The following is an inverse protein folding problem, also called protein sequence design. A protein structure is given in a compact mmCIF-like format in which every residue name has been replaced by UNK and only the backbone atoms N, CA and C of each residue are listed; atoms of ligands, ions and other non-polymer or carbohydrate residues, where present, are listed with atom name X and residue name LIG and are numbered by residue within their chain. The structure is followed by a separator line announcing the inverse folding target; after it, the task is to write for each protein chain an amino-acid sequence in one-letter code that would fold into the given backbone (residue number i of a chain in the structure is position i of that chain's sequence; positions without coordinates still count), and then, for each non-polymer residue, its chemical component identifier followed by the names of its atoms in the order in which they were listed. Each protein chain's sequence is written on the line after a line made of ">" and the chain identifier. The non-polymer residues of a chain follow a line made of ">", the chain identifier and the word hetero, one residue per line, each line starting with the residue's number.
data_IF_352946133748
#
_entry.id   IF_352946133748
#
_cell.length_a   1.000
_cell.length_b   1.000
_cell.length_c   1.000
_cell.angle_alpha   90.00
_cell.angle_beta   90.00
_cell.angle_gamma   90.00
#
_symmetry.space_group_name_H-M   'P 1'
#
loop_
_entity.id
_entity.type
_entity.pdbx_description
1 polymer ?
#
# COMPACT_ATOMS: atom_id res chain seq x y z
N UNK A 1 -28.36 4.24 17.83
CA UNK A 1 -28.21 2.97 16.83
C UNK A 1 -28.44 1.92 17.66
N UNK A 2 -29.02 0.30 17.63
CA UNK A 2 -28.32 -0.61 17.94
C UNK A 2 -26.32 -1.27 17.55
N UNK A 3 -26.01 -1.87 18.57
CA UNK A 3 -24.50 -2.35 18.07
C UNK A 3 -24.59 -3.08 16.84
N UNK A 4 -25.38 -3.97 16.62
CA UNK A 4 -25.70 -4.48 15.28
C UNK A 4 -25.66 -4.25 14.16
N UNK A 5 -26.10 -3.30 13.87
CA UNK A 5 -26.49 -2.62 12.48
C UNK A 5 -25.06 -2.32 11.71
N UNK A 6 -23.85 -2.38 12.17
CA UNK A 6 -22.58 -2.22 11.57
C UNK A 6 -21.41 -3.31 11.76
N UNK A 7 -22.09 -4.36 12.55
CA UNK A 7 -21.27 -5.48 12.71
C UNK A 7 -20.52 -6.07 11.39
N UNK A 8 -21.22 -5.73 10.46
CA UNK A 8 -20.78 -6.15 8.90
C UNK A 8 -19.21 -5.32 9.03
N UNK A 9 -19.01 -4.17 9.86
CA UNK A 9 -17.85 -3.17 9.02
C UNK A 9 -16.83 -3.82 10.49
N UNK A 10 -17.10 -4.76 11.15
CA UNK A 10 -15.79 -4.92 12.61
C UNK A 10 -14.57 -5.76 11.44
N UNK A 11 -13.79 -5.58 11.83
CA UNK A 11 -12.72 -6.18 11.28
C UNK A 11 -11.72 -6.34 12.80
N UNK A 12 -10.29 -7.15 12.89
CA UNK A 12 -10.49 -8.28 11.42
C UNK A 12 -11.45 -9.07 11.20
N UNK A 13 -11.21 -9.87 10.02
CA UNK A 13 -12.00 -11.01 9.50
C UNK A 13 -11.43 -12.26 8.51
N UNK A 14 -11.54 -13.30 8.22
CA UNK A 14 -11.22 -13.86 8.11
C UNK A 14 -12.06 -14.42 6.59
N UNK A 15 -12.86 -14.36 6.60
CA UNK A 15 -14.29 -14.22 5.37
C UNK A 15 -14.47 -12.77 5.09
N UNK A 16 -14.28 -12.88 3.83
CA UNK A 16 -14.91 -11.01 3.64
C UNK A 16 -16.57 -10.96 3.88
N UNK A 17 -17.25 -9.97 4.19
CA UNK A 17 -18.94 -9.93 4.09
C UNK A 17 -19.06 -10.02 2.88
N UNK A 18 -20.79 -10.36 2.99
CA UNK A 18 -21.58 -10.01 1.94
C UNK A 18 -21.14 -8.45 1.03
N UNK A 19 -20.75 -8.52 0.02
CA UNK A 19 -20.08 -7.14 -0.56
C UNK A 19 -21.85 -6.12 -0.93
N UNK A 20 -22.66 -6.17 -1.15
CA UNK A 20 -23.80 -5.27 -1.07
C UNK A 20 -24.67 -5.07 0.57
N UNK A 21 -24.32 -6.01 1.26
CA UNK A 21 -24.74 -5.60 3.20
C UNK A 21 -23.61 -4.59 3.32
N UNK A 22 -22.21 -5.04 2.68
CA UNK A 22 -20.83 -4.25 3.59
C UNK A 22 -21.05 -2.54 3.02
N UNK A 23 -21.27 -2.43 1.70
CA UNK A 23 -21.22 -1.58 1.10
C UNK A 23 -22.05 -0.01 1.55
N UNK A 24 -23.51 -1.23 1.91
CA UNK A 24 -24.90 -0.24 2.79
C UNK A 24 -24.31 0.42 4.22
N UNK A 25 -23.76 -0.91 4.53
CA UNK A 25 -23.17 -0.31 6.11
C UNK A 25 -22.28 0.70 5.82
N UNK A 26 -21.04 0.38 5.02
CA UNK A 26 -19.91 2.08 4.97
C UNK A 26 -20.70 3.30 4.80
N UNK A 27 -21.71 3.15 3.76
CA UNK A 27 -22.27 4.32 3.24
C UNK A 27 -22.72 5.11 4.73
N UNK A 28 -23.67 4.18 5.13
CA UNK A 28 -24.75 4.76 6.29
C UNK A 28 -23.79 4.86 7.18
N UNK A 29 -22.69 4.16 7.40
CA UNK A 29 -21.33 4.98 8.91
C UNK A 29 -21.16 6.06 8.65
N UNK A 30 -20.46 6.54 6.89
CA UNK A 30 -19.51 7.19 6.97
C UNK A 30 -20.49 8.53 6.91
N UNK A 31 -21.41 8.89 6.60
CA UNK A 31 -22.41 9.62 6.10
C UNK A 31 -23.67 9.88 7.10
N UNK A 32 -23.81 8.89 8.14
CA UNK A 32 -24.54 9.37 9.19
C UNK A 32 -23.99 10.14 10.31
N UNK A 33 -25.25 11.03 10.76
CA UNK A 33 -24.91 12.27 10.94
C UNK A 33 -23.94 12.02 13.09
N UNK A 34 -24.55 10.84 13.41
CA UNK A 34 -23.66 10.33 14.51
C UNK A 34 -22.41 9.55 13.99
N UNK A 35 -22.00 9.17 13.57
CA UNK A 35 -20.99 8.07 12.72
C UNK A 35 -20.11 8.55 11.68
N UNK A 36 -20.18 9.46 11.20
CA UNK A 36 -19.41 10.13 9.99
C UNK A 36 -18.82 10.77 10.70
N UNK A 37 -17.43 10.88 9.54
CA UNK A 37 -15.94 12.06 9.86
C UNK A 37 -16.47 13.23 9.73
N UNK A 38 -16.11 13.89 10.71
CA UNK A 38 -16.10 15.48 10.00
C UNK A 38 -15.93 15.85 8.84
N UNK A 39 -14.76 15.30 8.12
CA UNK A 39 -14.73 16.01 6.59
C UNK A 39 -15.75 15.11 6.05
N UNK A 40 -16.48 13.88 5.95
CA UNK A 40 -16.91 13.59 4.81
C UNK A 40 -18.45 14.53 5.52
N UNK A 41 -19.27 14.64 6.74
CA UNK A 41 -20.33 15.16 6.88
C UNK A 41 -20.03 16.98 6.69
N UNK A 42 -19.54 17.13 6.42
CA UNK A 42 -18.77 18.70 5.70
C UNK A 42 -18.78 18.83 4.31
N UNK A 43 -18.53 17.44 3.74
CA UNK A 43 -18.41 17.23 2.35
C UNK A 43 -19.70 16.52 1.47
N UNK A 44 -20.76 16.33 2.26
CA UNK A 44 -22.07 15.93 1.97
C UNK A 44 -23.05 17.33 1.39
N UNK A 45 -22.64 18.22 2.15
CA UNK A 45 -23.67 19.59 1.44
C UNK A 45 -22.90 19.79 0.20
N UNK A 46 -22.19 19.46 -0.50
CA UNK A 46 -21.51 19.55 -1.87
C UNK A 46 -21.58 18.60 -2.69
N UNK A 47 -22.21 17.77 -2.69
CA UNK A 47 -22.68 16.76 -3.07
C UNK A 47 -23.61 17.07 -3.91
N UNK A 48 -23.87 16.71 -5.30
CA UNK A 48 -25.31 16.98 -6.59
C UNK A 48 -26.67 15.61 -5.72
N UNK A 49 -26.20 14.75 -4.99
CA UNK A 49 -26.87 13.41 -4.56
C UNK A 49 -26.66 13.03 -2.88
N UNK A 50 -27.79 12.64 -2.49
CA UNK A 50 -27.60 12.18 -1.03
C UNK A 50 -26.86 10.70 -1.04
N UNK A 51 -25.87 10.52 -0.27
CA UNK A 51 -24.75 9.27 -0.43
C UNK A 51 -25.80 8.40 -0.06
N UNK A 52 -26.95 8.33 1.20
CA UNK A 52 -27.71 7.37 2.15
C UNK A 52 -28.57 6.64 0.93
N UNK A 53 -29.29 7.69 0.25
CA UNK A 53 -30.31 7.31 -0.41
C UNK A 53 -29.72 6.57 -1.92
N UNK A 54 -28.79 7.62 -2.63
CA UNK A 54 -28.33 7.08 -3.65
C UNK A 54 -27.62 6.18 -4.59
N UNK A 55 -26.49 5.77 -3.57
CA UNK A 55 -25.22 4.32 -3.33
C UNK A 55 -25.96 3.80 -2.88
N UNK A 56 -25.97 2.57 -3.82
CA UNK A 56 -26.43 1.28 -3.92
C UNK A 56 -26.15 0.17 -4.77
N UNK A 57 -24.89 0.92 -5.08
CA UNK A 57 -23.99 -0.21 -5.84
C UNK A 57 -22.16 0.33 -5.45
N UNK A 58 -21.26 -0.39 -6.37
CA UNK A 58 -20.00 -0.24 -6.12
C UNK A 58 -19.90 1.10 -7.22
N UNK A 59 -21.08 0.58 -8.58
CA UNK A 59 -20.59 1.68 -9.69
C UNK A 59 -21.16 3.08 -9.59
N UNK A 60 -21.81 2.97 -8.16
CA UNK A 60 -22.38 4.45 -7.53
C UNK A 60 -20.82 5.18 -6.96
N UNK A 61 -20.18 4.49 -6.50
CA UNK A 61 -18.94 5.52 -6.01
C UNK A 61 -18.27 6.40 -7.09
N UNK A 62 -18.69 5.94 -8.44
CA UNK A 62 -18.17 7.37 -9.18
C UNK A 62 -18.92 8.26 -9.00
N UNK A 63 -20.09 8.74 -8.40
CA UNK A 63 -20.92 10.02 -8.01
C UNK A 63 -20.00 10.78 -7.21
N UNK A 64 -19.10 10.45 -6.66
CA UNK A 64 -18.32 10.91 -5.72
C UNK A 64 -17.16 11.64 -6.41
N UNK A 65 -16.80 12.58 -5.99
CA UNK A 65 -16.01 13.46 -6.65
C UNK A 65 -14.39 12.73 -6.22
N UNK A 66 -13.59 13.20 -6.64
CA UNK A 66 -11.89 12.67 -6.45
C UNK A 66 -11.62 13.82 -5.50
N UNK A 67 -11.62 13.74 -4.39
CA UNK A 67 -11.23 14.35 -2.87
C UNK A 67 -10.08 14.38 -2.25
N UNK A 68 -9.45 13.54 -2.97
CA UNK A 68 -7.68 13.42 -2.25
C UNK A 68 -6.66 13.88 -2.26
N UNK A 69 -6.95 14.82 -3.08
CA UNK A 69 -6.06 16.16 -2.91
C UNK A 69 -6.13 16.81 -1.54
N UNK A 70 -7.49 17.04 -1.22
CA UNK A 70 -7.66 17.67 0.12
C UNK A 70 -7.43 17.17 1.48
N UNK A 71 -6.78 15.51 1.54
CA UNK A 71 -5.92 15.01 2.30
C UNK A 71 -5.00 15.47 2.69
N UNK A 72 -4.15 16.37 1.98
CA UNK A 72 -3.26 17.41 2.22
C UNK A 72 -3.46 18.17 3.41
N UNK A 73 -4.34 18.82 3.41
CA UNK A 73 -4.84 19.97 4.28
C UNK A 73 -5.50 19.86 5.47
N UNK A 74 -6.27 18.52 5.61
CA UNK A 74 -7.24 18.08 6.55
C UNK A 74 -6.77 17.75 7.84
N UNK A 75 -7.20 17.80 8.75
CA UNK A 75 -6.42 17.82 10.19
C UNK A 75 -6.37 16.29 10.36
N UNK A 76 -6.15 15.32 10.91
CA UNK A 76 -6.23 13.97 10.96
C UNK A 76 -7.27 13.44 11.87
N UNK A 77 -7.54 14.44 12.86
CA UNK A 77 -8.46 14.09 13.11
C UNK A 77 -10.27 14.20 13.09
N UNK A 78 -10.45 15.18 11.64
CA UNK A 78 -11.38 14.96 11.36
C UNK A 78 -11.58 14.13 10.04
N UNK A 79 -10.59 13.01 9.85
CA UNK A 79 -10.85 11.93 8.83
C UNK A 79 -11.50 10.70 9.68
N UNK A 80 -11.32 10.85 11.03
CA UNK A 80 -12.01 9.55 11.86
C UNK A 80 -13.35 9.46 11.93
N UNK A 81 -13.83 8.38 11.96
CA UNK A 81 -15.63 8.43 12.13
C UNK A 81 -15.67 8.59 13.54
N UNK A 82 -16.88 9.53 13.60
CA UNK A 82 -17.03 9.59 15.38
C UNK A 82 -18.21 8.32 15.88
N UNK A 83 -18.35 7.89 14.93
CA UNK A 83 -18.96 6.35 15.64
C UNK A 83 -17.92 5.79 16.34
N UNK A 84 -16.57 5.52 16.63
CA UNK A 84 -15.92 4.93 17.22
C UNK A 84 -15.48 5.12 18.46
N UNK A 85 -16.75 6.64 19.11
CA UNK A 85 -16.57 7.04 20.50
C UNK A 85 -16.06 7.72 21.05
N UNK A 86 -15.82 8.18 22.08
CA UNK A 86 -14.64 8.76 22.91
C UNK A 86 -14.30 8.30 23.88
N UNK A 87 -12.86 7.79 24.45
CA UNK A 87 -11.96 8.82 23.10
C UNK A 87 -12.02 8.18 21.79
N UNK A 88 -11.52 8.98 20.88
CA UNK A 88 -10.98 8.74 19.66
C UNK A 88 -9.99 7.48 19.51
N UNK A 89 -9.95 6.15 19.11
CA UNK A 89 -8.83 5.48 18.70
C UNK A 89 -7.65 6.41 18.48
N UNK A 90 -6.23 5.99 18.36
CA UNK A 90 -5.38 6.64 18.32
C UNK A 90 -4.76 5.92 16.94
N UNK A 91 -4.49 6.33 15.72
CA UNK A 91 -4.55 6.32 14.32
C UNK A 91 -3.05 6.16 14.39
N UNK A 92 -2.31 5.04 13.49
CA UNK A 92 -1.33 5.56 12.68
C UNK A 92 -1.62 6.17 11.57
N UNK A 93 -0.56 7.30 10.87
CA UNK A 93 -0.86 8.26 10.04
C UNK A 93 0.23 7.87 8.97
N UNK A 94 -0.02 7.55 7.92
CA UNK A 94 0.71 7.62 6.62
C UNK A 94 0.26 8.74 5.12
N UNK A 95 1.68 8.98 5.14
CA UNK A 95 1.82 9.70 4.08
C UNK A 95 2.16 9.38 2.93
N UNK A 96 1.44 9.80 1.60
CA UNK A 96 2.03 9.35 0.04
C UNK A 96 3.27 9.83 -0.08
N UNK A 97 3.68 9.74 -1.33
CA UNK A 97 5.30 9.58 -1.85
C UNK A 97 5.05 11.73 -2.21
N UNK A 98 4.71 12.13 -2.10
CA UNK A 98 4.41 13.26 -2.50
C UNK A 98 5.01 13.60 -3.61
N UNK A 99 4.50 13.31 -4.64
CA UNK A 99 4.91 13.25 -6.38
C UNK A 99 4.33 14.35 -7.13
N UNK A 100 3.06 14.72 -6.49
CA UNK A 100 2.21 15.82 -7.18
C UNK A 100 2.27 16.84 -6.05
N UNK A 101 2.86 17.21 -5.09
CA UNK A 101 2.58 18.04 -4.33
C UNK A 101 3.21 17.54 -2.60
N UNK A 102 2.29 18.36 -2.12
CA UNK A 102 2.69 18.15 -0.54
C UNK A 102 1.42 16.46 -0.36
N UNK A 103 2.53 15.75 0.41
CA UNK A 103 2.02 14.26 0.39
C UNK A 103 0.73 14.45 1.27
N UNK A 104 0.02 13.62 0.62
CA UNK A 104 -1.92 13.29 1.57
C UNK A 104 -1.51 12.29 2.27
N UNK A 105 -2.35 12.52 3.69
CA UNK A 105 -2.00 11.81 4.96
C UNK A 105 -3.40 10.62 5.02
N UNK A 106 -3.21 9.72 5.51
CA UNK A 106 -4.26 8.65 5.69
C UNK A 106 -4.46 8.22 7.10
N UNK A 107 -5.32 8.04 7.96
CA UNK A 107 -5.50 7.66 9.58
C UNK A 107 -6.16 6.34 9.42
N UNK A 108 -4.88 5.31 9.84
CA UNK A 108 -5.06 3.77 9.58
C UNK A 108 -5.13 3.84 11.25
N UNK A 109 -6.90 2.57 11.46
CA UNK A 109 -6.79 2.65 13.15
C UNK A 109 -6.75 1.42 13.26
N UNK A 110 -6.54 0.71 14.59
CA UNK A 110 -5.55 -0.47 14.84
C UNK A 110 -6.25 -1.70 14.55
N UNK A 111 -7.88 -1.38 14.53
CA UNK A 111 -8.45 -2.64 13.62
C UNK A 111 -8.32 -2.96 12.25
N UNK A 112 -8.30 -1.48 11.49
CA UNK A 112 -7.55 -1.77 10.30
C UNK A 112 -6.33 -2.59 9.83
N UNK A 113 -5.70 -1.86 10.76
CA UNK A 113 -3.63 -2.19 11.20
C UNK A 113 -3.85 -3.72 10.77
N UNK A 114 -4.35 -4.53 11.94
CA UNK A 114 -4.56 -5.59 12.43
C UNK A 114 -5.29 -6.38 10.75
N UNK A 115 -6.04 -6.01 10.29
CA UNK A 115 -6.66 -6.50 9.01
C UNK A 115 -5.35 -6.65 7.75
N UNK A 116 -5.05 -5.79 7.76
CA UNK A 116 -3.92 -5.82 6.75
C UNK A 116 -2.65 -6.87 7.15
N UNK A 117 -2.31 -6.36 8.28
CA UNK A 117 -1.19 -7.40 9.10
C UNK A 117 -1.72 -8.58 8.86
N UNK A 118 -2.68 -9.36 8.86
CA UNK A 118 -3.37 -10.74 8.57
C UNK A 118 -3.28 -10.61 7.11
N UNK A 119 -3.41 -10.36 6.39
CA UNK A 119 -3.31 -10.37 4.54
C UNK A 119 -1.98 -10.25 4.36
N UNK A 120 -1.08 -9.56 4.49
CA UNK A 120 0.56 -9.63 4.66
C UNK A 120 1.33 -10.83 5.15
N UNK A 121 0.93 -11.28 6.60
CA UNK A 121 1.59 -12.55 6.83
C UNK A 121 1.21 -13.72 6.06
N UNK A 122 -0.14 -14.07 5.33
CA UNK A 122 -0.78 -14.97 4.48
C UNK A 122 0.34 -14.55 3.47
N UNK A 123 0.01 -13.47 2.20
CA UNK A 123 1.34 -13.42 0.99
C UNK A 123 2.28 -13.54 1.42
N UNK A 124 3.16 -13.12 2.38
CA UNK A 124 4.63 -13.28 2.52
C UNK A 124 5.02 -14.84 3.07
N UNK A 125 3.73 -15.78 3.83
CA UNK A 125 4.14 -16.84 4.15
C UNK A 125 4.08 -17.49 2.23
N UNK A 126 2.50 -17.25 1.85
CA UNK A 126 2.67 -18.00 0.45
C UNK A 126 3.61 -17.80 -0.51
N UNK A 127 4.14 -16.35 -0.58
CA UNK A 127 5.70 -15.76 -0.95
C UNK A 127 6.70 -16.45 -0.98
N UNK A 128 6.75 -17.14 0.16
CA UNK A 128 8.20 -17.94 0.67
C UNK A 128 8.86 -17.52 1.45
N UNK A 129 8.47 -16.24 1.94
CA UNK A 129 8.93 -15.90 2.99
C UNK A 129 9.76 -17.26 4.27
N UNK A 130 11.14 -17.00 4.61
CA UNK A 130 11.94 -17.77 5.50
C UNK A 130 11.77 -17.41 7.11
N UNK A 131 10.24 -18.31 8.05
CA UNK A 131 10.74 -17.78 9.12
C UNK A 131 11.33 -18.14 9.94
N UNK A 132 11.46 -16.87 11.34
CA UNK A 132 12.60 -17.13 11.95
C UNK A 132 14.04 -16.68 11.88
N UNK A 133 14.31 -16.34 10.44
CA UNK A 133 15.33 -15.64 10.21
C UNK A 133 15.36 -13.91 9.55
N UNK A 134 16.04 -13.16 9.68
CA UNK A 134 15.69 -11.78 9.16
C UNK A 134 15.10 -11.36 8.07
N UNK A 135 14.21 -9.70 8.06
CA UNK A 135 14.31 -9.61 7.28
C UNK A 135 14.77 -8.01 7.06
N UNK A 136 15.67 -7.62 5.76
CA UNK A 136 15.99 -6.87 5.65
C UNK A 136 14.75 -6.11 4.61
N UNK A 137 14.96 -4.97 5.12
CA UNK A 137 13.85 -4.08 4.62
C UNK A 137 14.43 -2.49 3.54
N UNK A 138 14.87 -2.65 2.42
CA UNK A 138 15.36 -1.64 1.83
C UNK A 138 13.96 -0.68 1.13
N UNK A 139 13.16 -0.23 2.01
CA UNK A 139 11.98 0.34 1.73
C UNK A 139 11.72 1.76 2.46
N UNK A 140 11.21 2.54 2.47
CA UNK A 140 11.02 4.15 2.85
C UNK A 140 10.22 3.82 4.16
N UNK A 141 11.21 4.36 5.49
CA UNK A 141 10.85 4.32 7.09
C UNK A 141 9.56 5.63 6.92
N UNK A 142 9.62 6.02 7.96
CA UNK A 142 9.36 7.21 8.77
C UNK A 142 7.80 7.33 8.68
N UNK A 143 6.61 8.14 8.26
CA UNK A 143 5.40 8.45 7.74
C UNK A 143 5.34 7.62 6.50
N UNK A 144 5.85 6.41 5.97
CA UNK A 144 5.38 5.65 5.22
C UNK A 144 4.89 4.07 5.63
N UNK A 145 3.74 3.55 5.28
CA UNK A 145 3.12 2.92 5.69
C UNK A 145 4.18 1.02 5.45
N UNK A 146 4.73 1.13 4.30
CA UNK A 146 5.17 0.24 4.07
C UNK A 146 6.24 -1.10 4.88
N UNK A 147 7.09 -0.12 5.76
CA UNK A 147 8.56 -0.37 6.29
C UNK A 147 7.62 -0.62 8.03
N UNK A 148 6.18 -0.05 7.97
CA UNK A 148 5.54 -0.29 8.98
C UNK A 148 5.25 -1.53 8.96
N UNK A 149 4.63 -2.09 8.13
CA UNK A 149 3.78 -3.03 8.04
C UNK A 149 4.97 -4.42 7.63
N UNK A 150 5.84 -4.11 6.83
CA UNK A 150 7.15 -5.22 7.03
C UNK A 150 7.22 -5.10 8.83
N UNK A 151 7.46 -4.63 9.14
CA UNK A 151 8.15 -4.86 10.83
C UNK A 151 6.95 -5.60 11.65
N UNK A 152 5.85 -5.36 11.30
CA UNK A 152 4.97 -6.07 11.98
C UNK A 152 4.58 -7.55 11.46
N UNK A 153 4.61 -7.58 10.24
CA UNK A 153 4.91 -8.81 9.90
C UNK A 153 6.45 -9.18 10.13
N UNK A 154 7.17 -9.23 10.34
CA UNK A 154 8.41 -10.06 10.31
C UNK A 154 8.37 -9.92 11.78
N UNK A 155 7.89 -9.62 12.50
CA UNK A 155 7.53 -10.22 14.21
C UNK A 155 6.39 -11.02 14.65
N UNK A 156 5.37 -11.30 13.68
CA UNK A 156 4.90 -12.23 13.50
C UNK A 156 4.82 -13.69 13.21
N UNK A 157 6.09 -13.63 11.91
CA UNK A 157 6.62 -14.83 11.58
C UNK A 157 7.77 -14.96 12.32
N UNK A 158 7.72 -14.91 13.38
CA UNK A 158 9.26 -14.42 14.18
C UNK A 158 10.69 -14.48 13.59
N UNK A 159 10.82 -12.88 12.82
CA UNK A 159 11.53 -12.47 12.02
C UNK A 159 12.28 -11.48 12.82
N UNK A 160 13.41 -11.35 12.96
CA UNK A 160 14.42 -9.90 13.09
C UNK A 160 13.75 -9.00 12.02
N UNK A 161 13.98 -7.98 12.49
CA UNK A 161 13.63 -6.94 11.02
C UNK A 161 14.52 -5.69 11.36
N UNK A 162 15.21 -5.70 10.43
CA UNK A 162 16.57 -4.53 9.66
C UNK A 162 15.85 -3.89 8.60
N UNK A 163 16.12 -2.09 9.11
CA UNK A 163 15.81 -1.60 8.27
C UNK A 163 16.48 -0.48 7.18
N UNK A 164 16.69 -0.40 6.57
CA UNK A 164 17.50 0.95 5.98
C UNK A 164 16.80 2.07 5.79
N UNK A 165 17.00 3.33 5.91
CA UNK A 165 16.32 4.48 6.01
C UNK A 165 16.86 5.09 4.94
N UNK A 166 15.42 5.18 3.60
CA UNK A 166 15.15 5.85 2.73
C UNK A 166 14.21 7.08 3.08
N UNK A 167 14.83 8.13 2.05
CA UNK A 167 13.91 9.25 1.57
C UNK A 167 13.96 9.59 -0.13
N UNK A 168 12.68 8.81 -0.14
CA UNK A 168 12.22 8.63 -1.49
C UNK A 168 11.91 10.41 -1.87
N UNK A 169 11.37 11.50 -1.19
CA UNK A 169 11.30 12.51 -1.22
C UNK A 169 12.27 13.36 -1.61
N UNK A 170 13.48 13.05 -0.79
CA UNK A 170 15.36 13.70 -1.43
C UNK A 170 15.43 12.94 -2.90
N UNK A 171 14.93 12.24 -2.78
CA UNK A 171 15.56 11.32 -4.16
C UNK A 171 15.17 11.74 -5.55
N UNK A 172 13.38 12.15 -5.21
CA UNK A 172 12.52 13.09 -6.02
C UNK A 172 12.91 14.66 -6.16
N UNK A 173 13.20 15.08 -5.65
CA UNK A 173 13.70 16.48 -5.49
C UNK A 173 14.91 16.46 -6.12
N UNK A 174 16.09 15.62 -5.63
CA UNK A 174 17.50 15.88 -6.52
C UNK A 174 16.97 15.39 -8.00
N UNK A 175 16.37 14.49 -8.40
CA UNK A 175 16.15 13.44 -9.84
C UNK A 175 15.65 15.14 -10.48
N UNK A 176 14.58 16.00 -9.48
CA UNK A 176 13.59 16.50 -10.20
C UNK A 176 14.63 18.13 -11.17
N UNK A 177 16.07 17.99 -10.50
CA UNK A 177 17.12 18.80 -11.13
C UNK A 177 17.74 18.92 -12.68
N UNK A 178 17.57 17.24 -12.80
CA UNK A 178 17.51 16.62 -14.36
C UNK A 178 19.21 17.18 -15.13
N UNK A 179 20.06 17.44 -14.26
CA UNK A 179 21.35 17.47 -14.44
C UNK A 179 22.29 16.28 -14.16
N UNK A 180 23.28 16.45 -14.85
CA UNK A 180 24.51 15.38 -14.20
C UNK A 180 24.69 15.40 -12.98
N UNK A 181 24.46 16.48 -12.38
CA UNK A 181 24.71 16.51 -10.76
C UNK A 181 24.15 16.13 -9.83
N UNK A 182 22.69 15.91 -10.14
CA UNK A 182 22.20 15.19 -9.52
C UNK A 182 21.63 13.69 -9.93
N UNK A 183 22.03 13.14 -10.97
CA UNK A 183 22.76 11.64 -11.16
C UNK A 183 23.66 11.45 -10.52
N UNK A 184 25.05 12.18 -10.31
CA UNK A 184 26.25 11.44 -9.25
C UNK A 184 25.69 11.64 -8.01
N UNK A 185 25.00 12.49 -7.44
CA UNK A 185 24.56 12.73 -5.99
C UNK A 185 23.38 11.66 -5.90
N UNK A 186 22.69 11.17 -6.56
CA UNK A 186 21.93 10.06 -6.46
C UNK A 186 22.74 8.76 -6.25
N UNK A 187 24.08 8.79 -7.20
CA UNK A 187 24.42 7.07 -6.99
C UNK A 187 24.91 7.41 -6.17
N UNK A 188 25.76 8.56 -5.85
CA UNK A 188 25.93 8.38 -3.96
C UNK A 188 25.20 7.70 -2.74
N UNK A 189 24.15 8.33 -2.77
CA UNK A 189 23.00 7.97 -1.84
C UNK A 189 22.77 6.46 -2.34
N UNK A 190 22.73 5.78 -3.27
CA UNK A 190 22.41 4.25 -3.67
C UNK A 190 23.85 3.57 -2.88
N UNK A 191 25.13 3.97 -3.59
CA UNK A 191 25.92 3.46 -2.85
C UNK A 191 25.90 3.07 -1.36
N UNK A 192 25.43 4.51 -0.87
CA UNK A 192 25.27 4.54 0.94
C UNK A 192 24.82 3.43 1.06
N UNK A 193 23.68 2.96 0.52
CA UNK A 193 22.44 2.46 1.29
C UNK A 193 22.88 1.17 0.67
N UNK A 194 23.33 0.87 -0.41
CA UNK A 194 24.01 -0.71 -0.47
C UNK A 194 25.18 -1.15 0.71
N UNK A 195 25.89 -0.05 1.11
CA UNK A 195 26.99 -0.30 1.96
C UNK A 195 26.44 -0.50 3.28
N UNK A 196 25.19 -0.03 3.34
CA UNK A 196 24.72 -0.92 4.62
C UNK A 196 23.66 -2.02 4.26
N UNK A 197 23.48 -2.54 3.64
CA UNK A 197 22.82 -4.01 3.32
C UNK A 197 23.92 -5.05 3.42
N UNK A 198 24.76 -4.63 2.66
CA UNK A 198 26.13 -5.15 2.61
C UNK A 198 26.49 -5.33 4.10
N UNK A 199 26.98 -4.62 4.85
CA UNK A 199 27.35 -4.86 6.24
C UNK A 199 25.95 -6.14 7.30
N UNK A 200 24.63 -5.54 6.75
CA UNK A 200 23.49 -6.52 7.33
C UNK A 200 23.88 -8.13 6.82
N UNK A 201 24.18 -7.70 5.52
CA UNK A 201 23.87 -9.07 4.83
C UNK A 201 25.63 -9.78 5.44
N UNK A 202 26.71 -9.25 5.74
CA UNK A 202 27.74 -10.40 6.42
C UNK A 202 27.46 -10.11 7.70
N UNK A 203 26.54 -9.72 8.79
CA UNK A 203 26.67 -9.66 9.90
C UNK A 203 25.57 -10.22 10.54
N UNK A 204 24.35 -10.29 10.23
CA UNK A 204 23.48 -10.80 10.83
C UNK A 204 22.31 -12.29 10.01
N UNK A 205 21.82 -12.41 10.84
CA UNK A 205 21.13 -14.07 10.03
C UNK A 205 19.85 -13.68 9.19
N UNK A 206 19.70 -13.33 8.02
CA UNK A 206 19.12 -12.56 7.24
C UNK A 206 18.55 -13.56 5.85
N UNK A 207 17.24 -13.82 5.67
CA UNK A 207 16.99 -14.91 4.99
C UNK A 207 15.85 -14.17 3.71
N UNK A 208 14.99 -12.93 4.37
CA UNK A 208 14.37 -12.38 3.76
C UNK A 208 14.39 -10.51 3.41
N UNK A 209 14.73 -10.61 2.05
CA UNK A 209 14.71 -8.60 1.58
C UNK A 209 13.40 -8.11 0.71
N UNK A 210 12.92 -6.93 1.62
CA UNK A 210 12.00 -6.31 0.74
C UNK A 210 12.86 -4.51 -0.17
N UNK A 211 12.68 -4.77 -1.08
CA UNK A 211 13.24 -3.37 -1.64
C UNK A 211 12.79 -2.87 -2.95
N UNK A 212 12.84 -1.97 -3.05
CA UNK A 212 12.31 -1.20 -4.56
C UNK A 212 12.91 -1.98 -6.07
N UNK A 213 12.37 -2.13 -7.38
CA UNK A 213 13.16 -2.43 -8.40
C UNK A 213 15.07 -1.95 -8.33
N UNK A 214 14.90 -0.93 -8.71
CA UNK A 214 15.89 -0.25 -8.87
C UNK A 214 16.60 -0.27 -7.54
N UNK A 215 16.63 -0.41 -6.77
CA UNK A 215 17.80 -1.07 -5.55
C UNK A 215 18.15 -2.61 -5.72
N UNK A 216 17.31 -3.23 -6.04
CA UNK A 216 17.42 -4.57 -6.17
C UNK A 216 18.45 -5.11 -7.75
N UNK A 217 18.14 -3.88 -9.32
CA UNK A 217 19.10 -3.62 -10.24
C UNK A 217 20.22 -3.22 -9.58
N UNK A 218 20.46 -2.50 -8.70
CA UNK A 218 21.77 -1.93 -8.13
C UNK A 218 22.43 -3.04 -7.59
N UNK A 219 21.96 -3.75 -6.48
CA UNK A 219 22.70 -5.06 -6.17
C UNK A 219 23.05 -5.81 -7.01
N UNK A 220 22.22 -6.75 -8.32
CA UNK A 220 22.17 -6.53 -9.38
C UNK A 220 23.71 -6.33 -10.51
N UNK A 221 24.07 -5.32 -9.75
CA UNK A 221 24.94 -4.36 -10.66
C UNK A 221 26.28 -4.91 -9.22
N UNK A 222 26.29 -5.14 -8.28
CA UNK A 222 27.72 -5.01 -7.67
C UNK A 222 27.52 -6.46 -7.19
N UNK A 223 28.60 -7.26 -7.94
CA UNK A 223 29.23 -8.21 -8.03
C UNK A 223 28.57 -9.23 -6.43
N UNK A 224 29.36 -8.60 -5.42
CA UNK A 224 30.21 -9.11 -3.98
C UNK A 224 28.52 -9.10 -3.52
N UNK A 225 27.41 -7.80 -3.94
CA UNK A 225 26.02 -7.63 -2.56
C UNK A 225 25.59 -9.28 -3.42
N UNK A 226 25.57 -9.39 -4.87
CA UNK A 226 25.13 -10.35 -5.62
C UNK A 226 25.30 -11.61 -4.97
N UNK A 227 26.57 -11.85 -4.82
CA UNK A 227 26.77 -13.13 -4.27
C UNK A 227 26.51 -13.16 -3.21
N UNK A 228 26.01 -12.46 -2.02
CA UNK A 228 25.64 -12.10 -0.51
C UNK A 228 24.56 -12.65 -0.41
N UNK A 229 23.27 -12.16 -1.79
CA UNK A 229 22.20 -12.05 -1.36
C UNK A 229 21.98 -13.67 -2.14
N UNK A 230 22.67 -14.22 -3.22
CA UNK A 230 22.46 -15.57 -3.57
C UNK A 230 22.92 -16.66 -2.60
N UNK A 231 23.71 -16.59 -1.42
CA UNK A 231 24.19 -17.24 -0.50
C UNK A 231 22.75 -17.53 0.77
N UNK A 232 22.39 -15.93 0.77
CA UNK A 232 22.04 -15.72 2.02
C UNK A 232 20.33 -16.12 2.11
N UNK A 233 19.74 -15.02 0.65
CA UNK A 233 18.57 -14.01 0.69
C UNK A 233 17.69 -15.53 -0.01
N UNK A 234 16.49 -16.21 0.64
CA UNK A 234 15.09 -16.99 -0.25
C UNK A 234 14.35 -16.51 -0.40
N UNK A 235 13.59 -15.39 0.20
CA UNK A 235 12.80 -14.49 -0.31
C UNK A 235 12.99 -13.00 -0.24
N UNK A 236 13.01 -12.29 -1.49
CA UNK A 236 12.77 -11.28 -1.86
C UNK A 236 11.36 -10.73 -2.47
N UNK A 237 10.79 -9.50 -1.97
CA UNK A 237 9.51 -8.89 -2.27
C UNK A 237 10.28 -7.59 -2.50
N UNK A 238 9.39 -7.35 -3.86
CA UNK A 238 9.59 -5.41 -4.65
C UNK A 238 8.10 -5.32 -4.93
N UNK A 239 8.54 -4.08 -4.45
CA UNK A 239 7.16 -3.21 -4.20
C UNK A 239 7.43 -1.27 -4.62
N UNK A 240 6.70 -1.16 -4.59
CA UNK A 240 6.98 0.58 -4.76
C UNK A 240 7.23 1.26 -6.29
N UNK A 241 7.64 0.05 -7.04
CA UNK A 241 7.43 0.42 -8.79
C UNK A 241 7.30 -0.46 -9.85
N UNK A 242 6.70 -0.51 -11.54
CA UNK A 242 6.80 -1.47 -11.73
C UNK A 242 7.88 -2.32 -12.16
N UNK A 243 7.67 -3.40 -12.29
CA UNK A 243 8.86 -4.21 -13.13
C UNK A 243 8.18 -5.16 -14.02
N UNK A 244 8.57 -5.15 -15.08
CA UNK A 244 7.93 -6.05 -16.49
C UNK A 244 9.21 -7.31 -16.45
N UNK A 245 8.01 -8.15 -17.10
CA UNK A 245 8.42 -9.21 -17.62
C UNK A 245 9.78 -9.91 -18.03
N UNK A 246 10.10 -8.67 -18.55
CA UNK A 246 11.68 -9.31 -19.16
C UNK A 246 12.61 -8.74 -17.51
N UNK A 247 12.53 -7.81 -17.20
CA UNK A 247 13.22 -7.72 -15.73
C UNK A 247 12.78 -8.51 -14.80
N UNK A 248 11.72 -8.96 -14.78
CA UNK A 248 11.84 -9.77 -13.72
C UNK A 248 12.07 -11.48 -14.41
N UNK A 249 12.03 -11.78 -15.70
CA UNK A 249 12.80 -12.65 -15.96
C UNK A 249 14.73 -12.80 -16.19
N UNK A 250 15.49 -11.09 -16.20
CA UNK A 250 16.68 -11.29 -15.06
C UNK A 250 16.73 -11.58 -14.04
N UNK A 251 15.56 -11.39 -13.04
CA UNK A 251 16.12 -11.09 -11.81
C UNK A 251 15.80 -12.63 -10.79
N UNK A 252 15.29 -13.56 -11.81
CA UNK A 252 14.95 -14.89 -11.29
C UNK A 252 16.32 -15.59 -11.62
N UNK A 253 17.14 -14.84 -13.19
CA UNK A 253 17.90 -15.88 -13.46
C UNK A 253 19.42 -14.97 -12.39
N UNK A 254 19.48 -14.04 -12.23
CA UNK A 254 20.73 -13.67 -11.30
C UNK A 254 20.28 -14.09 -10.11
N UNK A 255 19.11 -14.10 -8.95
CA UNK A 255 19.24 -14.57 -7.89
C UNK A 255 18.32 -16.26 -7.86
N UNK A 256 18.83 -17.16 -8.61
CA UNK A 256 18.27 -18.31 -8.60
C UNK A 256 17.41 -19.27 -7.82
N UNK A 257 18.43 -18.92 -6.40
CA UNK A 257 17.85 -19.69 -5.18
C UNK A 257 16.72 -19.15 -4.41
N UNK A 258 16.30 -17.62 -4.64
CA UNK A 258 15.19 -16.52 -4.16
C UNK A 258 14.02 -16.70 -4.65
N UNK A 259 12.89 -16.89 -3.97
CA UNK A 259 11.77 -16.93 -4.49
C UNK A 259 11.55 -15.52 -4.64
N UNK A 260 11.18 -14.97 -5.88
CA UNK A 260 10.86 -13.32 -5.89
C UNK A 260 9.05 -13.03 -5.99
N UNK A 261 8.68 -12.51 -5.27
CA UNK A 261 7.34 -12.04 -5.49
C UNK A 261 7.15 -10.37 -5.77
N UNK A 262 5.79 -9.81 -6.02
CA UNK A 262 5.72 -8.27 -6.25
C UNK A 262 4.66 -7.82 -5.69
N UNK A 263 4.48 -6.82 -5.29
CA UNK A 263 3.52 -6.61 -4.17
C UNK A 263 3.21 -5.06 -4.34
N UNK A 264 1.45 -4.50 -5.29
CA UNK A 264 1.01 -3.67 -5.10
C UNK A 264 0.54 -2.94 -4.40
N UNK A 265 0.72 -1.53 -3.90
CA UNK A 265 -0.22 -1.21 -2.81
C UNK A 265 0.05 0.23 -2.75
N UNK A 266 -0.59 0.85 -1.97
CA UNK A 266 -0.90 2.82 -2.27
C UNK A 266 -1.12 2.82 -1.12
N UNK A 267 -0.30 4.21 -0.58
CA UNK A 267 -1.41 4.66 0.53
C UNK A 267 -2.60 5.19 0.77
N UNK A 268 -2.93 5.06 -0.10
CA UNK A 268 -4.92 5.78 -0.42
C UNK A 268 -5.74 4.52 -0.69
N UNK A 269 -5.28 3.06 -0.74
CA UNK A 269 -5.89 2.24 -0.75
C UNK A 269 -5.62 1.70 0.93
N UNK A 270 -4.86 2.06 1.38
CA UNK A 270 -4.56 1.53 3.03
C UNK A 270 -4.51 0.44 3.22
N UNK A 271 -3.87 -0.39 2.06
CA UNK A 271 -3.20 -1.83 1.90
C UNK A 271 -2.35 -2.09 0.62
N UNK A 272 -2.34 -3.32 0.84
CA UNK A 272 -1.49 -4.14 -0.86
C UNK A 272 -3.16 -5.11 -1.31
N UNK A 273 -2.86 -4.85 -2.54
CA UNK A 273 -3.66 -6.14 -3.26
C UNK A 273 -3.02 -7.38 -3.13
N UNK A 274 -4.19 -8.47 -3.30
CA UNK A 274 -3.40 -9.75 -3.24
C UNK A 274 -2.75 -10.05 -4.85
N UNK A 275 -1.63 -10.65 -4.56
CA UNK A 275 -1.02 -11.13 -5.91
C UNK A 275 -0.87 -12.29 -6.22
N UNK A 276 -1.19 -13.06 -7.62
CA UNK A 276 -1.11 -14.05 -7.86
C UNK A 276 -0.41 -13.76 -9.46
N UNK A 277 -0.23 -15.38 -9.72
CA UNK A 277 0.68 -14.95 -10.62
C UNK A 277 -0.33 -16.26 -11.80
N UNK A 278 -0.24 -15.55 -12.91
CA UNK A 278 -0.73 -15.99 -14.15
C UNK A 278 0.03 -16.32 -15.53
N UNK A 279 0.62 -17.32 -15.92
CA UNK A 279 1.26 -17.39 -16.83
C UNK A 279 3.03 -16.65 -16.26
N UNK A 280 3.31 -16.06 -17.02
CA UNK A 280 4.13 -15.01 -16.00
C UNK A 280 4.29 -14.08 -15.75
N UNK A 281 2.69 -13.43 -15.66
CA UNK A 281 2.74 -12.08 -15.10
C UNK A 281 2.54 -12.48 -13.67
N UNK A 282 2.35 -11.28 -12.64
CA UNK A 282 1.97 -11.08 -11.67
C UNK A 282 0.74 -9.82 -12.11
N UNK A 283 -0.32 -10.54 -11.58
CA UNK A 283 -1.89 -10.04 -11.50
C UNK A 283 -2.16 -9.59 -10.29
N UNK A 284 -3.05 -8.52 -9.55
CA UNK A 284 -3.13 -7.79 -8.53
C UNK A 284 -4.80 -7.89 -8.38
N UNK A 285 -5.37 -8.46 -7.80
CA UNK A 285 -6.78 -8.56 -7.07
C UNK A 285 -6.88 -7.67 -5.70
N UNK A 286 -7.92 -6.37 -6.10
CA UNK A 286 -7.92 -5.97 -5.32
C UNK A 286 -8.96 -6.67 -3.82
N UNK A 287 -8.93 -6.37 -2.36
CA UNK A 287 -8.97 -7.27 -1.12
C UNK A 287 -10.73 -6.75 -1.57
N UNK A 288 -11.30 -7.17 -2.11
CA UNK A 288 -12.67 -6.57 -2.12
C UNK A 288 -13.41 -7.30 -0.64
N UNK A 289 -14.40 -6.84 -0.18
CA UNK A 289 -15.57 -5.80 -0.92
C UNK A 289 -14.49 -3.94 -0.22
N UNK A 290 -13.95 -4.50 0.67
CA UNK A 290 -13.33 -3.67 1.45
C UNK A 290 -12.07 -2.34 0.38
N UNK A 291 -11.88 -3.07 -0.44
CA UNK A 291 -10.74 -2.35 -1.53
C UNK A 291 -11.23 -2.64 -3.03
N UNK A 292 -11.67 -1.65 -4.12
CA UNK A 292 -12.26 -2.55 -5.29
C UNK A 292 -11.61 -0.96 -6.11
N UNK A 293 -11.16 -1.79 -7.85
CA UNK A 293 -10.64 -1.24 -8.80
C UNK A 293 -11.21 -1.07 -10.08
N UNK A 294 -11.16 -0.07 -10.76
CA UNK A 294 -11.51 0.39 -11.93
C UNK A 294 -10.53 0.44 -12.56
N UNK A 295 -10.65 -0.34 -14.02
CA UNK A 295 -9.83 0.70 -14.67
C UNK A 295 -10.84 0.99 -16.14
N UNK A 296 -9.84 2.87 -16.25
CA UNK A 296 -10.70 3.46 -17.23
C UNK A 296 -9.53 4.00 -18.36
N UNK A 297 -10.68 4.79 -19.21
CA UNK A 297 -9.68 5.40 -20.31
C UNK A 297 -9.63 6.77 -19.40
N UNK A 298 -7.99 7.24 -19.90
CA UNK A 298 -7.82 8.03 -18.84
C UNK A 298 -8.60 9.91 -19.71
N UNK A 299 -8.82 9.49 -20.80
CA UNK A 299 -9.95 10.97 -21.39
C UNK A 299 -11.34 10.91 -21.48
N UNK A 300 -11.75 9.32 -21.37
CA UNK A 300 -12.70 9.64 -21.31
C UNK A 300 -13.62 9.60 -20.05
N UNK A 301 -12.86 8.93 -19.13
CA UNK A 301 -13.34 8.20 -17.48
C UNK A 301 -14.43 6.96 -18.10
N UNK A 302 -14.30 6.41 -18.93
CA UNK A 302 -15.39 5.10 -19.22
C UNK A 302 -14.23 3.63 -18.92
N UNK A 303 -14.88 3.18 -18.60
CA UNK A 303 -14.46 1.89 -18.17
C UNK A 303 -14.02 1.12 -19.40
N UNK A 304 -12.70 0.52 -19.56
CA UNK A 304 -12.16 -0.05 -20.70
C UNK A 304 -12.78 -1.94 -20.81
N UNK A 305 -12.67 -2.30 -21.39
CA UNK A 305 -12.52 -3.75 -21.68
C UNK A 305 -11.62 -4.33 -20.98
N UNK A 306 -11.83 -5.59 -20.37
CA UNK A 306 -10.67 -6.76 -20.41
C UNK A 306 -9.66 -7.09 -21.38
N UNK A 307 -8.49 -6.75 -21.21
CA UNK A 307 -7.54 -6.73 -21.93
C UNK A 307 -6.86 -5.63 -22.51
N UNK A 308 -7.83 -4.61 -22.14
CA UNK A 308 -7.35 -3.41 -22.86
C UNK A 308 -6.53 -2.29 -21.75
N UNK A 309 -5.54 -1.19 -22.02
CA UNK A 309 -4.98 -0.50 -21.22
C UNK A 309 -5.89 0.13 -20.42
N UNK A 310 -5.86 0.53 -19.13
CA UNK A 310 -6.06 2.29 -18.69
C UNK A 310 -5.50 2.43 -17.95
N UNK A 311 -6.26 3.59 -16.74
CA UNK A 311 -5.85 4.01 -15.67
C UNK A 311 -6.51 3.50 -14.46
N UNK A 312 -6.03 3.17 -13.27
CA UNK A 312 -6.43 2.38 -12.22
C UNK A 312 -7.60 3.26 -10.96
N UNK A 313 -9.11 3.23 -11.31
CA UNK A 313 -9.72 4.02 -10.42
C UNK A 313 -9.42 3.47 -8.59
N UNK A 314 -9.30 3.53 -7.92
CA UNK A 314 -9.13 2.76 -6.54
C UNK A 314 -10.10 3.34 -5.58
N UNK A 315 -10.76 2.55 -4.69
CA UNK A 315 -11.81 2.40 -4.31
C UNK A 315 -11.31 2.27 -2.58
N UNK A 316 -11.06 3.00 -1.26
CA UNK A 316 -11.26 2.10 -0.33
C UNK A 316 -12.16 2.57 0.65
N UNK A 317 -13.02 1.23 1.76
CA UNK A 317 -14.12 1.28 1.64
C UNK A 317 -14.01 0.59 3.42
N UNK A 318 -13.34 0.99 4.44
CA UNK A 318 -13.38 0.80 5.68
C UNK A 318 -14.01 1.34 6.28
N UNK A 319 -14.24 0.86 7.68
CA UNK A 319 -14.65 1.62 9.37
C UNK A 319 -14.18 2.57 9.11
N UNK A 320 -12.55 2.75 9.05
CA UNK A 320 -12.01 4.03 9.55
C UNK A 320 -11.96 4.90 8.38
N UNK A 321 -11.67 4.76 7.48
CA UNK A 321 -11.26 5.61 6.03
C UNK A 321 -12.36 5.24 4.85
N UNK A 322 -13.08 6.32 4.41
CA UNK A 322 -13.79 6.12 3.02
C UNK A 322 -13.19 7.04 2.22
N UNK A 323 -12.41 6.67 0.74
CA UNK A 323 -11.85 7.12 -0.43
C UNK A 323 -12.80 6.48 -1.33
N UNK A 324 -13.38 7.15 -2.61
CA UNK A 324 -13.77 6.72 -2.98
C UNK A 324 -13.45 7.56 -4.35
N UNK A 325 -13.29 7.39 -5.59
CA UNK A 325 -12.99 7.52 -6.91
C UNK A 325 -11.83 8.13 -6.83
N UNK A 326 -10.86 7.54 -6.15
CA UNK A 326 -9.29 7.93 -6.31
C UNK A 326 -8.62 7.41 -7.38
N UNK A 327 -8.44 8.49 -8.69
CA UNK A 327 -7.57 7.99 -9.57
C UNK A 327 -6.22 8.80 -9.39
N UNK A 328 -5.11 7.72 -9.57
CA UNK A 328 -3.78 7.98 -9.83
C UNK A 328 -3.17 7.74 -10.92
#
# INVERSE_FOLDING_TARGET
>A
MSSGAFAVLEVPRETPPDPQEYLQAVIAWHFGEDTGSPFWLRAVSRLDFDPIRDVRTYDDLRKFPNLVDQLRDVAVEDLIPRGYGHPLPIPRIFESGGTTGPPKRTAQLPDWIEQVTRWQVEDFSAGGFAPGTGLLCMMPGGPHGVSHFDRVVAERLGAAFHAIDLDPRWVKKVASRGDRAAGDEIARYVRHVLEQARHILETQNVANLHATPPLLEAIANDERLTELVNRRIRYILLSGAHVDIDTMGLFRDIFPDASIAIAFGSTMILSQAATRIVGDASVFDPRSPYVVFWVVDPDTGAQVAYGERGQVVMNHLSKGMFIPNNLE
#
